data_IF_574645057039
#
_entry.id   IF_574645057039
#
_cell.length_a   1.000
_cell.length_b   1.000
_cell.length_c   1.000
_cell.angle_alpha   90.00
_cell.angle_beta   90.00
_cell.angle_gamma   90.00
#
_symmetry.space_group_name_H-M   'P 1'
#
loop_
_entity.id
_entity.type
_entity.pdbx_description
1 polymer ?
#
# COMPACT_ATOMS: atom_id res chain seq x y z
N UNK A 1 14.91 13.39 25.85
CA UNK A 1 14.92 12.89 24.31
C UNK A 1 14.62 11.85 24.45
N UNK A 2 13.02 11.01 23.51
CA UNK A 2 12.78 9.72 23.49
C UNK A 2 13.37 9.36 21.92
N UNK A 3 14.12 8.59 22.09
CA UNK A 3 14.64 7.24 21.21
C UNK A 3 12.97 7.04 20.86
N UNK A 4 12.48 7.72 19.45
CA UNK A 4 11.13 7.20 18.85
C UNK A 4 11.78 5.67 18.52
N UNK A 5 10.60 4.68 19.49
CA UNK A 5 10.74 3.47 19.25
C UNK A 5 10.84 2.83 17.77
N UNK A 6 11.85 2.19 17.09
CA UNK A 6 11.77 1.68 15.92
C UNK A 6 11.12 0.51 15.99
N UNK A 7 10.23 0.15 15.48
CA UNK A 7 9.44 -2.02 15.33
C UNK A 7 9.36 -2.43 13.54
N UNK A 8 9.28 -3.28 14.04
CA UNK A 8 9.25 -3.91 12.41
C UNK A 8 7.50 -3.63 12.27
N UNK A 9 7.67 -3.51 10.54
CA UNK A 9 6.89 -3.45 9.86
C UNK A 9 6.41 -4.43 8.64
N UNK A 10 5.43 -5.02 8.85
CA UNK A 10 5.21 -5.59 7.25
C UNK A 10 4.29 -5.24 6.87
N UNK A 11 4.73 -5.44 5.28
CA UNK A 11 4.10 -4.77 4.49
C UNK A 11 3.22 -6.22 3.27
N UNK A 12 2.50 -6.11 2.13
CA UNK A 12 2.16 -6.40 1.09
C UNK A 12 2.45 -5.76 0.09
N UNK A 13 3.31 -5.84 -0.80
CA UNK A 13 4.07 -5.27 -1.72
C UNK A 13 3.72 -5.34 -3.17
N UNK A 14 2.47 -4.76 -3.97
CA UNK A 14 2.19 -4.95 -4.68
C UNK A 14 3.09 -4.90 -6.29
N UNK A 15 3.19 -6.10 -7.22
CA UNK A 15 4.96 -6.34 -7.78
C UNK A 15 4.34 -5.44 -8.95
N UNK A 16 3.71 -5.94 -9.69
CA UNK A 16 3.46 -5.25 -11.23
C UNK A 16 1.77 -5.40 -11.59
N UNK A 17 1.39 -4.75 -12.22
CA UNK A 17 0.03 -4.65 -12.63
C UNK A 17 -0.35 -6.26 -13.37
N UNK A 18 -1.65 -6.50 -13.31
CA UNK A 18 -2.36 -7.76 -13.42
C UNK A 18 -3.26 -7.63 -14.54
N UNK A 19 -3.16 -8.69 -15.57
CA UNK A 19 -3.71 -8.61 -16.84
C UNK A 19 -4.66 -9.59 -16.60
N UNK A 20 -4.74 -11.10 -15.76
CA UNK A 20 -5.49 -11.88 -15.71
C UNK A 20 -6.08 -11.96 -14.25
N UNK A 21 -6.66 -13.36 -13.95
CA UNK A 21 -6.87 -13.32 -12.16
C UNK A 21 -5.83 -13.11 -12.07
N UNK A 22 -5.58 -12.24 -10.34
CA UNK A 22 -4.84 -12.01 -9.69
C UNK A 22 -4.43 -13.43 -8.65
N UNK A 23 -2.67 -13.67 -8.62
CA UNK A 23 -2.44 -14.68 -8.50
C UNK A 23 -2.00 -14.18 -6.96
N UNK A 24 -1.24 -14.74 -6.05
CA UNK A 24 -0.42 -14.95 -4.64
C UNK A 24 0.83 -14.04 -5.00
N UNK A 25 1.44 -14.32 -6.25
CA UNK A 25 2.85 -14.28 -6.71
C UNK A 25 2.98 -13.02 -7.10
N UNK A 26 1.53 -12.55 -7.23
CA UNK A 26 1.66 -11.10 -8.22
C UNK A 26 1.58 -9.89 -6.69
N UNK A 27 1.84 -10.08 -5.47
CA UNK A 27 1.98 -9.81 -4.15
C UNK A 27 3.29 -9.88 -3.47
N UNK A 28 3.94 -9.72 -2.76
CA UNK A 28 4.77 -9.94 -2.20
C UNK A 28 5.01 -9.40 -0.36
N UNK A 29 5.38 -10.15 0.45
CA UNK A 29 5.53 -9.88 1.91
C UNK A 29 6.70 -9.50 1.93
N UNK A 30 7.01 -8.09 2.03
CA UNK A 30 8.08 -7.61 2.56
C UNK A 30 8.40 -6.76 4.15
N UNK A 31 9.29 -7.11 4.70
CA UNK A 31 9.46 -6.37 6.04
C UNK A 31 10.37 -5.02 6.29
N UNK A 32 9.42 -4.17 6.34
CA UNK A 32 10.69 -3.53 6.78
C UNK A 32 10.67 -2.54 8.33
N UNK A 33 11.44 -1.54 8.82
CA UNK A 33 11.27 -0.75 10.24
C UNK A 33 10.34 0.18 9.78
N UNK A 34 9.74 0.46 11.10
CA UNK A 34 8.85 2.15 10.85
C UNK A 34 9.30 3.07 12.41
N UNK A 35 9.60 4.25 12.49
CA UNK A 35 9.60 4.80 13.53
C UNK A 35 8.37 5.52 14.40
N UNK A 36 7.78 5.17 15.32
CA UNK A 36 6.82 5.59 16.20
C UNK A 36 6.46 6.89 16.33
N UNK A 37 7.18 7.63 15.31
CA UNK A 37 7.07 9.41 15.72
C UNK A 37 6.59 9.64 14.11
N UNK A 38 5.59 11.15 14.19
CA UNK A 38 5.50 11.41 12.84
C UNK A 38 6.18 13.03 12.94
N UNK A 39 6.52 13.19 11.63
CA UNK A 39 6.99 14.34 11.25
C UNK A 39 6.41 15.40 11.92
N UNK A 40 7.62 16.57 12.15
CA UNK A 40 7.08 17.60 13.13
C UNK A 40 6.57 18.93 12.63
N UNK A 41 5.48 19.11 12.88
CA UNK A 41 4.62 19.97 12.07
C UNK A 41 4.05 19.38 10.91
N UNK A 42 3.65 18.19 10.65
CA UNK A 42 2.54 17.34 9.72
C UNK A 42 1.24 17.43 10.60
N UNK A 43 0.20 17.39 9.62
CA UNK A 43 -1.09 16.84 10.15
C UNK A 43 -1.15 15.21 9.97
N UNK A 44 -0.44 14.52 10.02
CA UNK A 44 -0.54 13.20 9.51
C UNK A 44 -0.39 12.22 11.15
N UNK A 45 -1.22 11.14 10.53
CA UNK A 45 -1.79 10.21 11.77
C UNK A 45 -1.07 8.70 11.61
N UNK A 46 -0.56 8.35 12.76
CA UNK A 46 0.29 6.91 12.73
C UNK A 46 -0.62 6.42 13.30
N UNK A 47 -0.79 5.09 12.26
CA UNK A 47 -1.93 4.19 12.77
C UNK A 47 -1.48 3.11 12.72
N UNK A 48 -1.58 1.90 13.75
CA UNK A 48 -1.34 0.58 13.78
C UNK A 48 -3.01 -0.52 12.98
N UNK A 49 -2.69 -0.82 12.09
CA UNK A 49 -3.97 -1.25 11.41
C UNK A 49 -3.61 -2.84 11.72
N UNK A 50 -5.32 -2.77 11.94
CA UNK A 50 -5.62 -3.69 12.86
C UNK A 50 -6.15 -5.29 12.28
N UNK A 51 -7.34 -4.84 10.93
CA UNK A 51 -7.85 -4.97 10.24
C UNK A 51 -7.98 -4.76 8.99
N UNK A 52 -7.86 -5.65 8.19
CA UNK A 52 -8.25 -5.40 6.15
C UNK A 52 -9.74 -5.97 5.61
N UNK A 53 -9.86 -5.15 4.18
CA UNK A 53 -11.03 -5.75 4.11
C UNK A 53 -10.38 -5.85 2.56
N UNK A 54 -11.10 -7.03 2.08
CA UNK A 54 -11.06 -7.38 1.12
C UNK A 54 -11.81 -7.43 0.05
N UNK A 55 -12.07 -6.05 -0.82
CA UNK A 55 -13.28 -5.26 -1.25
C UNK A 55 -12.87 -5.92 -3.01
N UNK A 56 -14.16 -6.20 -3.61
CA UNK A 56 -14.27 -7.24 -5.13
C UNK A 56 -13.49 -5.94 -5.98
N UNK A 57 -14.11 -4.53 -5.60
CA UNK A 57 -13.40 -3.33 -6.56
C UNK A 57 -12.00 -2.88 -6.67
N UNK A 58 -10.85 -3.88 -5.17
CA UNK A 58 -9.76 -4.06 -5.00
C UNK A 58 -8.64 -3.81 -6.18
N UNK A 59 -9.67 -5.53 -7.32
CA UNK A 59 -9.28 -5.92 -8.39
C UNK A 59 -9.17 -5.08 -9.82
N UNK A 60 -9.67 -3.49 -9.61
CA UNK A 60 -9.97 -2.42 -10.57
C UNK A 60 -8.78 -2.09 -10.56
N UNK A 61 -7.93 -1.55 -9.35
CA UNK A 61 -7.18 -1.07 -8.79
C UNK A 61 -5.43 -1.49 -9.14
N UNK A 62 -5.29 -3.30 -9.88
CA UNK A 62 -4.36 -3.66 -9.93
C UNK A 62 -3.97 -3.96 -11.22
N UNK A 63 -5.10 -3.57 -11.84
CA UNK A 63 -4.86 -3.61 -13.95
C UNK A 63 -4.05 -2.32 -13.90
N UNK A 64 -3.37 -2.36 -15.34
CA UNK A 64 -3.06 -0.80 -16.28
C UNK A 64 -3.79 -0.38 -16.24
N UNK A 65 -4.01 1.20 -15.90
CA UNK A 65 -5.03 2.42 -16.29
C UNK A 65 -5.35 2.59 -17.99
N UNK A 66 -6.52 2.55 -17.99
CA UNK A 66 -6.77 2.21 -19.61
C UNK A 66 -6.87 3.93 -20.11
N UNK A 67 -7.28 5.05 -20.79
CA UNK A 67 -7.96 6.02 -21.39
C UNK A 67 -9.07 6.21 -20.46
N UNK A 68 -10.17 5.61 -20.06
CA UNK A 68 -11.49 5.73 -19.32
C UNK A 68 -11.13 5.08 -18.08
N UNK A 69 -9.97 4.88 -17.34
CA UNK A 69 -10.24 4.22 -16.22
C UNK A 69 -10.18 5.21 -14.89
N UNK A 70 -11.68 5.36 -14.13
CA UNK A 70 -12.89 6.21 -13.36
C UNK A 70 -11.70 5.59 -11.69
N UNK A 71 -11.02 4.78 -11.58
CA UNK A 71 -10.18 4.16 -10.06
C UNK A 71 -8.81 5.03 -10.33
N UNK A 72 -8.27 4.97 -9.38
CA UNK A 72 -6.88 5.26 -9.00
C UNK A 72 -6.07 3.91 -9.05
N UNK A 73 -5.19 3.41 -9.99
CA UNK A 73 -4.45 2.09 -9.66
C UNK A 73 -3.75 2.08 -8.63
N UNK A 74 -3.12 1.04 -8.14
CA UNK A 74 -1.72 0.59 -7.22
C UNK A 74 -1.12 0.82 -8.01
N UNK A 75 0.40 1.38 -7.19
CA UNK A 75 1.48 1.67 -7.74
C UNK A 75 2.27 0.63 -7.44
N UNK A 76 2.78 -0.28 -9.06
CA UNK A 76 3.84 -1.38 -8.69
C UNK A 76 4.63 -0.71 -8.39
N UNK A 77 5.70 -2.06 -7.23
CA UNK A 77 6.62 -1.88 -5.68
C UNK A 77 6.16 -0.96 -5.01
N UNK A 78 5.07 -0.76 -5.05
CA UNK A 78 4.75 0.12 -3.46
C UNK A 78 3.59 -1.11 -2.91
N UNK A 79 3.42 -0.32 -1.40
CA UNK A 79 2.76 -0.96 -0.37
C UNK A 79 1.44 -0.83 -0.81
N UNK A 80 0.50 -1.81 -0.61
CA UNK A 80 -0.94 -2.04 -1.23
C UNK A 80 -1.58 -0.96 -0.63
N UNK A 81 -2.44 0.04 -0.72
CA UNK A 81 -3.85 0.76 -0.15
C UNK A 81 -3.10 1.97 0.33
N UNK A 82 -1.89 2.15 1.27
CA UNK A 82 -1.42 3.79 0.86
C UNK A 82 -1.14 4.24 -0.02
N UNK A 83 -0.43 3.96 -1.33
CA UNK A 83 -0.16 4.99 -2.12
C UNK A 83 -1.08 4.36 -3.77
N UNK A 84 -1.25 6.07 -4.02
CA UNK A 84 -2.37 5.44 -5.44
C UNK A 84 -1.67 6.31 -6.58
N UNK A 85 -1.58 5.88 -7.67
CA UNK A 85 -1.29 6.48 -8.55
C UNK A 85 -2.30 7.75 -8.60
N UNK A 86 -1.47 9.23 -8.77
CA UNK A 86 -2.17 10.53 -8.63
C UNK A 86 -2.89 10.61 -10.71
N UNK A 87 -3.29 10.46 -11.24
CA UNK A 87 -4.29 10.66 -12.56
C UNK A 87 -3.34 11.98 -12.84
#
# INVERSE_FOLDING_TARGET
>A
MAIGEEVSNKQIIFKDFVTSFPKETDMEMASSTIKLKVSEGSKAILVRNLYFSCDPYMRLQMSKPGPQSYFPCFIPGSKMGSDYAQS
#
